data_IF_296839019676
#
_entry.id   IF_296839019676
#
_cell.length_a   1.000
_cell.length_b   1.000
_cell.length_c   1.000
_cell.angle_alpha   90.00
_cell.angle_beta   90.00
_cell.angle_gamma   90.00
#
_symmetry.space_group_name_H-M   'P 1'
#
loop_
_entity.id
_entity.type
_entity.pdbx_description
1 polymer ?
#
# COMPACT_ATOMS: atom_id res chain seq x y z
N UNK A 1 -19.48 3.77 9.83
CA UNK A 1 -18.02 3.58 9.37
C UNK A 1 -17.01 3.88 9.19
N UNK A 2 -16.26 3.30 9.61
CA UNK A 2 -14.79 4.19 9.97
C UNK A 2 -14.43 4.27 8.51
N UNK A 3 -13.71 5.38 8.40
CA UNK A 3 -12.83 5.82 7.38
C UNK A 3 -11.40 4.63 7.46
N UNK A 4 -10.87 4.72 8.47
CA UNK A 4 -10.31 4.15 8.57
C UNK A 4 -9.93 2.27 8.25
N UNK A 5 -10.86 1.70 8.40
CA UNK A 5 -11.10 0.41 8.27
C UNK A 5 -11.67 0.16 6.82
N UNK A 6 -11.91 0.84 6.08
CA UNK A 6 -12.62 0.97 5.10
C UNK A 6 -11.18 1.42 4.00
N UNK A 7 -10.20 2.19 4.47
CA UNK A 7 -8.66 1.88 3.99
C UNK A 7 -7.81 1.15 4.09
N UNK A 8 -7.62 0.35 4.82
CA UNK A 8 -7.07 -0.94 5.03
C UNK A 8 -7.76 -2.13 4.37
N UNK A 9 -9.21 -1.77 4.22
CA UNK A 9 -9.75 -3.29 3.42
C UNK A 9 -9.35 -2.63 2.08
N UNK A 10 -9.08 -1.45 1.35
CA UNK A 10 -8.49 -1.08 0.36
C UNK A 10 -7.29 -1.19 -0.13
N UNK A 11 -6.34 -1.29 0.74
CA UNK A 11 -5.08 -1.49 0.72
C UNK A 11 -4.52 -2.91 0.81
N UNK A 12 -5.33 -3.78 1.25
CA UNK A 12 -5.36 -5.38 1.90
C UNK A 12 -6.32 -5.58 0.04
N UNK A 13 -7.02 -5.32 -0.34
CA UNK A 13 -7.82 -5.67 -1.86
C UNK A 13 -6.20 -5.15 -2.68
N UNK A 14 -5.61 -4.28 -2.51
CA UNK A 14 -4.91 -4.11 -4.10
C UNK A 14 -3.92 -5.05 -4.07
N UNK A 15 -4.27 -5.00 -5.95
CA UNK A 15 -3.25 -6.44 -6.24
C UNK A 15 -1.94 -5.72 -7.34
N UNK A 16 -2.15 -4.70 -7.43
CA UNK A 16 -1.03 -3.90 -8.13
C UNK A 16 -0.76 -2.68 -7.21
N UNK A 17 0.85 -2.20 -7.79
CA UNK A 17 1.45 -1.08 -7.56
C UNK A 17 0.53 0.54 -7.98
N UNK A 18 -0.33 0.50 -9.03
CA UNK A 18 -0.82 0.79 -9.29
C UNK A 18 -2.36 1.18 -8.59
N UNK A 19 -2.75 0.36 -8.35
CA UNK A 19 -3.86 0.06 -7.38
C UNK A 19 -3.42 1.03 -5.83
N UNK A 20 -2.51 0.45 -5.50
CA UNK A 20 -2.20 0.90 -4.62
C UNK A 20 -1.88 2.89 -3.85
N UNK A 21 -1.29 3.06 -5.43
CA UNK A 21 -1.34 4.45 -5.67
C UNK A 21 -2.63 5.23 -5.80
N UNK A 22 -3.43 5.20 -6.08
CA UNK A 22 -4.94 5.01 -6.15
C UNK A 22 -5.75 4.88 -4.61
N UNK A 23 -5.09 4.52 -4.39
CA UNK A 23 -5.61 4.12 -3.08
C UNK A 23 -4.80 5.60 -1.60
N UNK A 24 -3.51 5.46 -2.01
CA UNK A 24 -2.60 6.41 -1.77
C UNK A 24 -3.83 8.06 -1.41
N UNK A 25 -3.64 8.10 -3.02
CA UNK A 25 -4.48 9.53 -3.62
C UNK A 25 -5.65 9.83 -2.83
N UNK A 26 -6.42 8.92 -2.62
CA UNK A 26 -7.66 8.69 -1.91
C UNK A 26 -7.47 9.02 -0.53
N UNK A 27 -6.49 8.43 0.50
CA UNK A 27 -6.23 8.57 1.44
C UNK A 27 -6.04 10.22 1.89
N UNK A 28 -5.05 10.76 0.78
CA UNK A 28 -4.76 12.10 1.08
C UNK A 28 -5.47 12.82 1.02
N UNK A 29 -6.79 12.89 0.21
CA UNK A 29 -8.06 13.59 0.04
C UNK A 29 -8.78 13.16 1.50
N UNK A 30 -8.75 12.50 1.83
CA UNK A 30 -9.97 12.02 3.02
C UNK A 30 -9.30 12.37 4.08
N UNK A 31 -7.47 13.00 4.41
CA UNK A 31 -7.10 13.05 5.22
C UNK A 31 -7.17 14.99 5.51
N UNK A 32 -7.11 15.79 4.18
CA UNK A 32 -7.47 17.10 3.46
C UNK A 32 -8.95 17.02 4.22
N UNK A 33 -9.58 16.70 4.00
CA UNK A 33 -11.13 17.14 4.58
C UNK A 33 -11.16 16.66 5.69
N UNK A 34 -9.85 16.34 6.68
CA UNK A 34 -10.54 16.19 8.33
C UNK A 34 -11.39 15.01 8.31
N UNK A 35 -11.51 13.92 7.85
CA UNK A 35 -12.03 12.66 8.29
C UNK A 35 -11.49 11.75 8.61
N UNK A 36 -10.03 11.91 8.49
CA UNK A 36 -8.83 11.37 9.26
C UNK A 36 -8.14 11.79 10.22
N UNK A 37 -7.64 11.35 11.63
CA UNK A 37 -6.58 12.01 12.09
C UNK A 37 -5.19 11.59 11.52
N UNK A 38 -4.17 13.12 12.03
CA UNK A 38 -3.23 12.32 11.56
C UNK A 38 -2.62 11.59 12.09
N UNK A 39 -3.21 10.76 13.16
CA UNK A 39 -2.13 9.37 13.25
C UNK A 39 -2.90 8.52 12.63
N UNK A 40 -4.00 8.41 12.61
CA UNK A 40 -4.70 7.32 11.48
C UNK A 40 -4.29 7.28 9.87
N UNK A 41 -3.57 8.64 9.67
CA UNK A 41 -3.00 8.42 8.06
C UNK A 41 -1.76 7.77 8.17
N UNK A 42 -1.01 8.51 9.23
CA UNK A 42 0.35 7.91 9.51
C UNK A 42 0.19 6.29 9.27
N UNK A 43 -0.26 5.74 10.10
CA UNK A 43 -0.96 4.57 9.98
C UNK A 43 -1.28 3.53 8.89
N UNK A 44 -1.95 4.44 8.11
CA UNK A 44 -2.17 3.84 6.73
C UNK A 44 -1.42 4.36 5.90
N UNK A 45 -0.78 5.22 6.08
CA UNK A 45 0.84 5.43 5.08
C UNK A 45 1.67 4.39 5.33
N UNK A 46 2.12 3.90 6.67
CA UNK A 46 2.59 2.92 6.60
C UNK A 46 2.46 1.21 6.10
N UNK A 47 1.52 1.31 6.56
CA UNK A 47 0.63 0.26 5.94
C UNK A 47 0.96 -0.17 4.31
N UNK A 48 0.68 0.78 3.56
CA UNK A 48 0.85 1.27 2.16
C UNK A 48 2.14 0.99 1.85
N UNK A 49 3.01 1.43 2.55
CA UNK A 49 4.13 1.28 2.02
C UNK A 49 4.62 -0.38 2.00
N UNK A 50 4.26 -0.48 3.03
CA UNK A 50 4.43 -2.22 3.43
C UNK A 50 3.67 -2.88 2.28
N UNK A 51 3.10 -2.44 1.56
CA UNK A 51 2.14 -3.57 0.69
C UNK A 51 2.90 -3.63 -0.71
N UNK A 52 3.19 -2.19 -0.98
CA UNK A 52 3.66 -1.45 -2.24
C UNK A 52 5.35 -1.99 -2.01
N UNK A 53 6.25 -2.60 -1.07
CA UNK A 53 7.22 -3.44 -0.77
C UNK A 53 7.01 -4.47 -1.16
N UNK A 54 5.91 -5.09 -0.57
CA UNK A 54 5.81 -6.95 -0.58
C UNK A 54 5.51 -7.01 -2.05
N UNK A 55 4.48 -6.18 -2.92
CA UNK A 55 4.10 -6.55 -4.48
C UNK A 55 5.85 -6.10 -5.53
N UNK A 56 6.09 -5.37 -4.75
CA UNK A 56 7.55 -4.91 -5.60
C UNK A 56 8.33 -6.32 -5.21
N UNK A 57 8.25 -6.56 -4.43
CA UNK A 57 9.44 -8.15 -4.31
C UNK A 57 8.93 -9.17 -5.04
N UNK A 58 7.83 -8.77 -4.95
CA UNK A 58 6.61 -10.41 -5.67
C UNK A 58 7.37 -10.10 -6.84
N UNK A 59 7.18 -8.91 -7.67
CA UNK A 59 7.32 -8.84 -8.85
C UNK A 59 8.63 -8.90 -8.84
N UNK A 60 9.77 -8.30 -8.58
CA UNK A 60 11.03 -8.68 -8.63
C UNK A 60 11.59 -10.03 -8.63
N UNK A 61 10.84 -10.78 -8.13
CA UNK A 61 11.12 -12.71 -7.83
C UNK A 61 10.70 -13.19 -9.58
N UNK A 62 9.27 -12.78 -9.48
CA UNK A 62 8.86 -13.37 -10.85
C UNK A 62 9.92 -12.98 -12.44
N UNK A 63 10.70 -11.49 -12.42
CA UNK A 63 11.06 -10.77 -13.11
C UNK A 63 12.14 -11.28 -13.63
N UNK A 64 13.03 -11.67 -12.22
CA UNK A 64 14.02 -11.68 -12.10
C UNK A 64 14.77 -13.27 -11.42
N UNK A 65 13.78 -14.41 -11.56
CA UNK A 65 14.62 -15.53 -11.01
C UNK A 65 15.87 -16.03 -10.69
N UNK A 66 17.11 -15.86 -12.16
CA UNK A 66 17.96 -16.16 -12.22
C UNK A 66 18.69 -15.03 -10.78
N UNK A 67 18.34 -13.92 -11.04
CA UNK A 67 18.97 -12.87 -9.73
C UNK A 67 19.09 -13.95 -8.34
N UNK A 68 17.78 -14.48 -7.98
CA UNK A 68 17.70 -15.59 -6.99
C UNK A 68 18.54 -16.24 -6.67
N UNK A 69 18.44 -16.96 -8.06
CA UNK A 69 19.62 -18.13 -8.00
C UNK A 69 21.03 -17.81 -7.64
N UNK A 70 21.60 -16.68 -7.80
CA UNK A 70 22.52 -16.63 -8.22
C UNK A 70 23.01 -15.89 -6.20
N UNK A 71 22.09 -15.51 -5.79
CA UNK A 71 22.42 -15.28 -4.41
C UNK A 71 22.05 -16.24 -3.08
N UNK A 72 21.78 -17.68 -3.99
CA UNK A 72 22.02 -18.79 -3.12
C UNK A 72 23.24 -19.45 -2.54
#
# INVERSE_FOLDING_TARGET
MSNYRSAISRINSAKTIDDLHRVGKGLARVYDVGQLTGREYMRLDLKLCDRVNLLHWARLRQDYPAIERATK
#
